data_IF_916425630116
#
_entry.id   IF_916425630116
#
_cell.length_a   1.000
_cell.length_b   1.000
_cell.length_c   1.000
_cell.angle_alpha   90.00
_cell.angle_beta   90.00
_cell.angle_gamma   90.00
#
_symmetry.space_group_name_H-M   'P 1'
#
loop_
_entity.id
_entity.type
_entity.pdbx_description
1 polymer ?
#
# COMPACT_ATOMS: atom_id res chain seq x y z
N UNK A 1 26.72 2.74 -17.68
CA UNK A 1 26.36 3.14 -16.22
C UNK A 1 25.55 4.58 -15.83
N UNK A 2 24.24 5.04 -16.06
CA UNK A 2 23.69 6.00 -15.90
C UNK A 2 21.98 6.10 -15.74
N UNK A 3 21.82 4.81 -15.59
CA UNK A 3 20.18 4.83 -15.34
C UNK A 3 19.61 4.72 -13.74
N UNK A 4 20.72 4.61 -12.81
CA UNK A 4 20.22 4.37 -10.93
C UNK A 4 19.92 6.02 -11.25
N UNK A 5 19.83 7.24 -11.30
CA UNK A 5 19.44 8.55 -11.20
C UNK A 5 17.88 8.91 -11.83
N UNK A 6 17.57 7.84 -13.13
CA UNK A 6 16.00 8.07 -13.41
C UNK A 6 15.23 7.17 -12.20
N UNK A 7 15.64 5.70 -12.32
CA UNK A 7 15.28 4.53 -11.45
C UNK A 7 14.71 5.50 -10.17
N UNK A 8 15.67 6.01 -9.42
CA UNK A 8 15.22 6.20 -7.89
C UNK A 8 14.18 7.84 -7.91
N UNK A 9 14.68 8.65 -9.11
CA UNK A 9 13.44 9.75 -9.74
C UNK A 9 11.95 9.19 -9.34
N UNK A 10 12.28 7.95 -10.59
CA UNK A 10 10.50 7.51 -10.65
C UNK A 10 10.09 6.29 -9.34
N UNK A 11 11.26 6.14 -8.57
CA UNK A 11 10.58 5.21 -7.72
C UNK A 11 9.89 6.53 -6.54
N UNK A 12 10.90 7.43 -6.39
CA UNK A 12 10.64 8.40 -5.31
C UNK A 12 9.20 9.21 -5.89
N UNK A 13 8.50 9.04 -6.91
CA UNK A 13 7.11 9.77 -7.44
C UNK A 13 6.19 8.93 -6.92
N UNK A 14 6.56 7.23 -7.75
CA UNK A 14 5.85 6.16 -7.40
C UNK A 14 5.38 6.03 -5.46
N UNK A 15 6.37 6.04 -4.70
CA UNK A 15 6.44 5.89 -3.59
C UNK A 15 5.38 7.24 -2.74
N UNK A 16 5.87 8.71 -3.08
CA UNK A 16 4.88 9.70 -2.67
C UNK A 16 3.25 9.41 -3.37
N UNK A 17 2.97 8.82 -4.58
CA UNK A 17 1.54 8.52 -4.97
C UNK A 17 1.17 7.48 -4.14
N UNK A 18 1.65 6.18 -3.95
CA UNK A 18 1.27 4.93 -3.73
C UNK A 18 0.85 5.14 -2.46
N UNK A 19 1.71 6.38 -0.88
CA UNK A 19 1.11 6.20 0.24
C UNK A 19 -0.38 6.58 0.50
N UNK A 20 -0.57 7.76 -0.06
CA UNK A 20 -2.07 8.76 -0.43
C UNK A 20 -2.96 7.51 -0.55
N UNK A 21 -2.81 7.00 -2.47
CA UNK A 21 -3.25 6.39 -2.37
C UNK A 21 -3.92 4.94 -1.65
N UNK A 22 -3.15 4.63 -1.42
CA UNK A 22 -3.42 3.04 -0.15
C UNK A 22 -4.02 3.55 1.09
N UNK A 23 -3.86 4.83 2.04
CA UNK A 23 -4.60 5.26 2.42
C UNK A 23 -6.08 5.70 2.31
N UNK A 24 -6.58 6.10 0.97
CA UNK A 24 -7.63 6.51 0.30
C UNK A 24 -8.32 4.87 0.05
N UNK A 25 -7.79 3.57 -0.34
CA UNK A 25 -8.16 2.91 -0.98
C UNK A 25 -8.57 2.04 0.65
N UNK A 26 -7.69 2.19 1.37
CA UNK A 26 -7.92 1.24 2.58
C UNK A 26 -9.16 1.96 3.26
N UNK A 27 -9.79 3.05 3.30
CA UNK A 27 -10.38 3.90 4.30
C UNK A 27 -12.05 3.60 3.44
N UNK A 28 -12.01 3.40 2.01
CA UNK A 28 -13.04 3.47 1.03
C UNK A 28 -13.32 1.60 1.31
N UNK A 29 -12.44 0.74 1.27
CA UNK A 29 -12.61 -0.76 1.35
C UNK A 29 -13.03 -0.90 3.12
N UNK A 30 -12.44 -0.50 4.07
CA UNK A 30 -13.27 -0.46 5.53
C UNK A 30 -14.71 0.04 5.02
N UNK A 31 -15.22 0.89 4.67
CA UNK A 31 -15.90 1.60 4.20
C UNK A 31 -17.28 0.67 3.62
N UNK A 32 -16.85 -0.42 3.51
CA UNK A 32 -17.51 -1.48 2.84
C UNK A 32 -17.53 -1.52 1.13
N UNK A 33 -16.61 -0.96 0.51
CA UNK A 33 -15.92 -1.07 -1.04
C UNK A 33 -15.42 -2.44 -0.97
N UNK A 34 -15.71 -3.54 -2.00
CA UNK A 34 -14.95 -4.37 -2.42
C UNK A 34 -14.19 -4.57 -3.78
N UNK A 35 -12.78 -5.34 -3.50
CA UNK A 35 -12.09 -5.69 -4.70
C UNK A 35 -10.35 -4.60 -4.55
N UNK A 36 -10.89 -4.45 -3.38
CA UNK A 36 -8.69 -3.66 -3.05
C UNK A 36 -8.00 -4.93 -2.88
N UNK A 37 -8.14 -5.71 -2.35
CA UNK A 37 -7.15 -6.71 -2.34
C UNK A 37 -7.77 -7.68 -3.33
N UNK A 38 -9.00 -8.14 -3.89
CA UNK A 38 -8.99 -8.99 -5.15
C UNK A 38 -9.72 -10.42 -4.61
N UNK A 39 -9.99 -10.49 -3.22
CA UNK A 39 -10.29 -12.10 -2.76
C UNK A 39 -11.85 -13.02 -3.58
N UNK A 40 -12.73 -11.87 -4.29
CA UNK A 40 -13.59 -12.19 -4.85
C UNK A 40 -13.69 -12.07 -5.99
N UNK A 41 -12.74 -11.73 -7.13
CA UNK A 41 -11.93 -11.69 -8.81
C UNK A 41 -12.67 -13.14 -9.09
N UNK A 42 -12.76 -13.99 -8.87
CA UNK A 42 -13.08 -15.01 -8.70
C UNK A 42 -14.78 -15.66 -9.14
N UNK A 43 -15.21 -15.00 -8.62
CA UNK A 43 -17.10 -14.88 -8.11
C UNK A 43 -17.91 -14.22 -8.70
N UNK A 44 -19.02 -14.37 -9.25
CA UNK A 44 -19.75 -13.65 -10.25
C UNK A 44 -19.89 -12.19 -9.91
N UNK A 45 -19.65 -12.13 -8.81
CA UNK A 45 -19.58 -10.35 -8.14
C UNK A 45 -18.44 -9.63 -8.80
N UNK A 46 -17.42 -9.99 -8.92
CA UNK A 46 -15.94 -9.48 -9.87
C UNK A 46 -16.37 -8.91 -10.86
N UNK A 47 -17.28 -8.70 -11.48
CA UNK A 47 -18.15 -7.37 -11.99
C UNK A 47 -18.44 -6.14 -11.58
N UNK A 48 -19.09 -6.31 -10.72
CA UNK A 48 -19.63 -5.46 -9.43
C UNK A 48 -18.19 -4.68 -8.58
N UNK A 49 -17.12 -5.52 -8.29
CA UNK A 49 -16.35 -5.36 -7.64
C UNK A 49 -14.71 -4.50 -8.36
N UNK A 50 -15.11 -3.88 -9.91
CA UNK A 50 -14.13 -3.54 -10.34
C UNK A 50 -13.97 -1.72 -10.00
N UNK A 51 -12.45 -1.82 -9.33
CA UNK A 51 -12.06 -0.80 -9.00
C UNK A 51 -10.70 -0.08 -9.64
N UNK A 52 -10.81 0.91 -10.66
CA UNK A 52 -9.71 0.95 -11.03
C UNK A 52 -8.75 1.13 -10.44
N UNK A 53 -8.73 2.11 -9.16
CA UNK A 53 -7.71 3.10 -8.39
C UNK A 53 -7.43 1.68 -7.72
N UNK A 54 -8.04 1.18 -6.80
CA UNK A 54 -7.23 -0.18 -6.73
C UNK A 54 -5.95 -1.35 -7.23
N UNK A 55 -6.61 -1.46 -8.75
CA UNK A 55 -5.71 -2.09 -10.20
C UNK A 55 -4.94 -1.47 -9.97
N UNK A 56 -4.88 0.33 -9.85
CA UNK A 56 -3.77 1.18 -10.24
C UNK A 56 -2.77 0.86 -8.60
N UNK A 57 -3.32 1.10 -7.72
CA UNK A 57 -2.41 0.79 -6.22
C UNK A 57 -1.52 -0.25 -6.42
N UNK A 58 -2.02 -1.64 -6.99
CA UNK A 58 -1.16 -2.47 -7.08
C UNK A 58 -0.07 -2.67 -8.07
N UNK A 59 -0.84 -1.77 -9.08
CA UNK A 59 0.54 -2.14 -10.33
C UNK A 59 1.62 -0.88 -9.86
N UNK A 60 1.27 0.00 -8.88
CA UNK A 60 2.72 1.10 -8.40
C UNK A 60 2.93 0.31 -7.34
N UNK A 61 2.27 -0.32 -6.68
CA UNK A 61 3.12 -1.54 -5.58
C UNK A 61 4.02 -2.13 -6.12
N UNK A 62 3.53 -3.48 -6.78
CA UNK A 62 4.66 -3.84 -7.68
C UNK A 62 5.85 -3.29 -8.53
N UNK A 63 5.43 -2.08 -9.38
CA UNK A 63 6.95 -1.27 -9.60
C UNK A 63 7.58 -1.07 -8.66
N UNK A 64 7.27 -1.02 -7.54
CA UNK A 64 7.86 -0.22 -6.05
C UNK A 64 9.11 -1.32 -5.78
N UNK A 65 8.30 -2.85 -5.31
CA UNK A 65 8.97 -3.75 -4.91
C UNK A 65 10.10 -4.09 -6.38
N UNK A 66 9.95 -4.21 -7.45
CA UNK A 66 10.11 -4.53 -8.38
C UNK A 66 11.54 -3.34 -8.65
N UNK A 67 11.42 -2.53 -8.52
CA UNK A 67 12.56 -0.90 -8.63
C UNK A 67 13.18 -1.60 -6.92
N UNK A 68 12.74 -1.28 -6.28
CA UNK A 68 13.28 -1.70 -4.59
C UNK A 68 14.13 -2.95 -5.00
N UNK A 69 13.58 -4.17 -5.32
CA UNK A 69 14.33 -5.33 -5.23
C UNK A 69 15.79 -5.02 -6.32
N UNK A 70 15.68 -4.17 -7.15
CA UNK A 70 16.92 -3.74 -8.10
C UNK A 70 17.85 -2.83 -7.51
N UNK A 71 17.45 -2.09 -6.30
CA UNK A 71 18.48 -1.65 -5.78
C UNK A 71 18.81 -2.55 -4.06
N UNK A 72 18.31 -3.53 -4.17
CA UNK A 72 18.34 -4.70 -2.91
C UNK A 72 17.85 -3.59 -0.81
N UNK A 73 16.92 -2.93 -1.11
CA UNK A 73 16.10 -2.48 -0.43
C UNK A 73 14.72 -2.49 -0.76
N UNK A 74 14.44 -3.75 -0.04
CA UNK A 74 12.85 -4.02 0.25
C UNK A 74 11.88 -2.49 0.86
N UNK A 75 10.83 -2.49 0.02
CA UNK A 75 9.66 -1.39 0.86
C UNK A 75 9.05 -2.17 2.01
N UNK A 76 8.71 -1.82 2.99
CA UNK A 76 7.85 -2.81 3.76
C UNK A 76 6.67 -2.21 3.94
N UNK A 77 6.20 -1.27 3.47
CA UNK A 77 4.44 -0.76 3.39
C UNK A 77 4.24 -1.49 2.09
N UNK A 78 4.78 -1.98 1.32
CA UNK A 78 4.50 -1.91 -0.33
C UNK A 78 4.41 -3.84 -0.25
N UNK A 79 5.68 -4.19 0.71
CA UNK A 79 4.99 -5.68 1.14
C UNK A 79 4.38 -5.93 1.87
N UNK A 80 4.30 -5.25 3.04
CA UNK A 80 2.57 -5.56 3.54
C UNK A 80 1.72 -5.23 2.76
N UNK A 81 1.39 -4.43 2.33
CA UNK A 81 0.24 -3.88 1.18
C UNK A 81 -0.31 -5.52 0.29
N UNK A 82 0.93 -6.06 -0.29
CA UNK A 82 1.08 -7.34 -1.20
C UNK A 82 0.98 -8.39 -0.33
N UNK A 83 1.32 -8.52 0.80
CA UNK A 83 0.92 -9.79 2.06
C UNK A 83 -0.49 -9.51 2.14
N UNK A 84 -1.28 -8.51 2.31
CA UNK A 84 -2.52 -8.20 2.75
C UNK A 84 -3.30 -8.92 1.69
N UNK A 85 -3.25 -8.45 0.32
CA UNK A 85 -3.49 -9.07 -1.15
C UNK A 85 -3.09 -10.53 -1.28
N UNK A 86 -2.34 -11.00 -0.89
CA UNK A 86 -2.14 -12.57 -0.74
C UNK A 86 -2.74 -13.17 0.21
N UNK A 87 -3.02 -12.55 1.33
CA UNK A 87 -4.33 -13.52 2.11
C UNK A 87 -5.79 -13.27 1.33
N UNK A 88 -5.98 -14.81 1.21
CA UNK A 88 -6.99 -15.54 0.83
C UNK A 88 -7.61 -16.63 1.47
N UNK A 89 -8.40 -17.17 1.29
CA UNK A 89 -9.40 -18.12 1.73
C UNK A 89 -10.93 -18.41 2.47
N UNK A 90 -11.21 -19.39 2.85
CA UNK A 90 -12.73 -19.51 3.50
C UNK A 90 -12.62 -18.85 4.67
N UNK A 91 -11.41 -18.56 5.60
CA UNK A 91 -11.50 -18.75 7.31
C UNK A 91 -10.88 -17.21 7.17
N UNK A 92 -10.46 -16.18 6.17
CA UNK A 92 -10.15 -15.03 6.33
C UNK A 92 -11.00 -13.96 6.87
N UNK A 93 -10.98 -13.04 7.61
CA UNK A 93 -11.89 -11.78 7.68
C UNK A 93 -11.89 -11.23 6.38
N UNK A 94 -13.08 -10.87 6.32
CA UNK A 94 -13.16 -10.38 4.86
C UNK A 94 -12.38 -8.64 4.65
N UNK A 95 -12.16 -8.73 3.05
CA UNK A 95 -11.72 -7.29 3.14
C UNK A 95 -11.95 -6.00 3.92
N UNK A 96 -12.94 -5.53 4.03
CA UNK A 96 -13.08 -4.35 5.16
C UNK A 96 -12.30 -4.78 6.55
N UNK A 97 -12.25 -5.62 7.17
CA UNK A 97 -11.60 -5.74 8.29
C UNK A 97 -10.11 -5.62 8.11
N UNK A 98 -9.53 -6.44 6.74
CA UNK A 98 -8.40 -6.58 6.44
C UNK A 98 -7.80 -4.70 6.16
N UNK A 99 -8.96 -4.47 5.54
CA UNK A 99 -7.99 -3.18 5.00
C UNK A 99 -8.30 -1.64 6.77
N UNK A 100 -9.08 -2.17 7.17
CA UNK A 100 -9.08 -1.79 8.84
C UNK A 100 -7.58 -1.55 9.53
N UNK A 101 -7.54 -3.42 9.53
CA UNK A 101 -6.85 -3.72 9.88
C UNK A 101 -4.71 -2.77 9.86
N UNK A 102 -4.67 -3.18 8.38
CA UNK A 102 -3.26 -2.72 7.48
C UNK A 102 -3.88 -0.83 7.90
N UNK A 103 -4.63 -0.26 7.30
CA UNK A 103 -5.33 0.96 7.70
C UNK A 103 -4.33 1.55 9.21
N UNK A 104 -4.84 0.85 10.37
CA UNK A 104 -5.07 1.15 11.73
C UNK A 104 -2.99 1.15 12.16
N UNK A 105 -2.46 -0.02 11.32
CA UNK A 105 -0.96 -0.28 11.63
C UNK A 105 -0.17 0.59 10.91
N UNK A 106 -0.83 1.30 9.36
CA UNK A 106 -0.15 2.74 9.04
C UNK A 106 0.04 3.77 9.44
N UNK A 107 -1.34 4.06 10.23
CA UNK A 107 -1.54 5.25 10.90
C UNK A 107 -0.79 5.18 12.50
N UNK A 108 -0.66 4.24 13.13
CA UNK A 108 -0.03 4.16 14.08
C UNK A 108 1.22 3.86 14.30
N UNK A 109 1.95 3.33 12.96
CA UNK A 109 3.30 3.52 12.49
C UNK A 109 4.14 5.10 12.17
N UNK A 110 2.63 5.77 11.37
CA UNK A 110 2.94 7.08 11.37
C UNK A 110 3.11 7.84 12.83
N UNK A 111 2.12 7.39 13.59
CA UNK A 111 2.00 8.18 14.97
C UNK A 111 3.19 8.21 16.00
N UNK A 112 3.63 6.69 15.92
CA UNK A 112 4.56 6.51 16.10
C UNK A 112 6.52 6.41 15.75
N UNK A 113 6.33 7.21 14.38
CA UNK A 113 7.49 8.08 13.96
C UNK A 113 7.70 9.39 15.17
N UNK A 114 8.70 9.26 16.09
CA UNK A 114 8.94 10.41 16.79
C UNK A 114 9.24 11.43 15.95
N UNK A 115 8.60 12.55 15.62
CA UNK A 115 8.94 13.60 15.45
C UNK A 115 10.35 14.08 15.77
N UNK A 116 11.07 14.50 14.91
CA UNK A 116 12.58 14.59 14.58
C UNK A 116 12.64 15.55 13.84
N UNK A 117 11.51 16.67 14.79
CA UNK A 117 11.79 17.95 14.49
C UNK A 117 11.60 19.15 16.12
N UNK A 118 13.36 19.02 16.35
CA UNK A 118 13.56 20.49 16.93
C UNK A 118 13.12 20.72 17.76
N UNK A 119 13.65 19.97 19.50
CA UNK A 119 14.83 21.04 20.29
C UNK A 119 15.87 20.61 20.21
N UNK A 120 16.80 20.95 19.13
CA UNK A 120 18.25 21.64 20.29
C UNK A 120 18.07 22.96 19.55
N UNK A 121 18.17 24.01 20.57
CA UNK A 121 18.39 25.37 20.72
C UNK A 121 17.39 26.09 21.55
N UNK A 122 17.54 26.27 22.52
CA UNK A 122 17.86 27.98 23.07
C UNK A 122 17.83 28.37 24.14
N UNK A 123 19.09 29.11 24.82
CA UNK A 123 19.24 29.10 26.49
C UNK A 123 18.83 28.97 27.41
#
# INVERSE_FOLDING_TARGET
MKSRPIKEKRLDGLESDFEPLLISCLRECAGGRWGLFGQNDASEVARYCQWDEAEQLKEIANKIQELRAEFGQPNAQVDRFLHYCSIRGSNVPGEPKLAKALLDEILKEKANLPDKADKATSC
#
